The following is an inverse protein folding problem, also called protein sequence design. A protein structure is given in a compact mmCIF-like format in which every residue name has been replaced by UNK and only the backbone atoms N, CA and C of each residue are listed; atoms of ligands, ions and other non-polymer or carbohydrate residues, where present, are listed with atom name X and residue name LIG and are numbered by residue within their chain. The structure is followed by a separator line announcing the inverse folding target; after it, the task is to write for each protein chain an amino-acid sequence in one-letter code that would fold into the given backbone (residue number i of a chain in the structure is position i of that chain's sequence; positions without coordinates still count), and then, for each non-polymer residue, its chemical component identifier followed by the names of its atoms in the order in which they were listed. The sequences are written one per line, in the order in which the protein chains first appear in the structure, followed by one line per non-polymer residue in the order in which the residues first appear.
data_IF_454767788081
#
_entry.id   IF_454767788081
#
_cell.length_a   1.000
_cell.length_b   1.000
_cell.length_c   1.000
_cell.angle_alpha   90.00
_cell.angle_beta   90.00
_cell.angle_gamma   90.00
#
_symmetry.space_group_name_H-M   'P 1'
#
loop_
_entity.id
_entity.type
_entity.pdbx_description
1 polymer ?
#
# COMPACT_ATOMS: atom_id res chain seq x y z
N UNK A 1 -14.35 27.88 12.26
CA UNK A 1 -15.26 27.49 13.42
C UNK A 1 -15.28 25.73 13.24
N UNK A 2 -14.68 25.51 14.28
CA UNK A 2 -14.21 23.78 14.45
C UNK A 2 -15.24 22.84 14.14
N UNK A 3 -15.47 22.10 12.74
CA UNK A 3 -15.87 21.09 12.06
C UNK A 3 -15.92 19.78 13.06
N UNK A 4 -15.32 19.95 14.19
CA UNK A 4 -14.54 18.58 14.69
C UNK A 4 -15.93 18.06 16.16
N UNK A 5 -17.02 18.60 16.11
CA UNK A 5 -18.09 18.70 16.81
C UNK A 5 -19.33 17.43 16.41
N UNK A 6 -18.69 16.36 16.13
CA UNK A 6 -19.14 15.20 16.10
C UNK A 6 -19.23 14.13 17.42
N UNK A 7 -20.13 13.37 17.49
CA UNK A 7 -20.72 12.73 18.95
C UNK A 7 -19.53 11.06 19.31
N UNK A 8 -18.63 11.27 17.75
CA UNK A 8 -17.32 10.30 17.43
C UNK A 8 -16.29 11.16 18.06
N UNK A 9 -15.29 12.01 18.79
CA UNK A 9 -14.60 12.40 19.09
C UNK A 9 -13.15 11.12 18.88
N UNK A 10 -12.70 11.91 17.54
CA UNK A 10 -11.57 11.31 16.54
C UNK A 10 -10.44 11.08 17.58
N UNK A 11 -10.47 11.64 18.41
CA UNK A 11 -8.96 12.27 19.30
C UNK A 11 -9.43 10.66 20.95
N UNK A 12 -10.36 9.90 20.24
CA UNK A 12 -10.44 8.83 21.38
C UNK A 12 -9.59 7.32 21.26
N UNK A 13 -8.94 7.49 20.06
CA UNK A 13 -8.17 6.41 19.88
C UNK A 13 -6.69 7.06 20.29
N UNK A 14 -6.41 8.28 20.83
CA UNK A 14 -5.10 9.07 20.53
C UNK A 14 -4.04 8.79 22.28
N UNK A 15 -5.29 8.17 23.35
CA UNK A 15 -4.14 7.27 24.30
C UNK A 15 -3.16 6.57 23.74
N UNK A 16 -3.64 5.44 22.79
CA UNK A 16 -2.61 4.57 22.02
C UNK A 16 -1.06 5.34 21.14
N UNK A 17 -1.74 6.81 21.00
CA UNK A 17 -0.33 7.66 20.03
C UNK A 17 0.50 8.07 20.89
N UNK A 18 1.31 8.47 20.61
CA UNK A 18 2.48 9.23 21.08
C UNK A 18 2.24 10.50 20.49
N UNK A 19 2.79 11.79 20.86
CA UNK A 19 2.41 13.29 21.04
C UNK A 19 3.26 13.41 19.42
N UNK A 20 4.20 12.95 19.25
CA UNK A 20 4.36 12.91 17.45
C UNK A 20 3.60 12.64 16.56
N UNK A 21 3.05 10.77 16.53
CA UNK A 21 1.97 10.51 15.85
C UNK A 21 1.18 10.81 15.74
N UNK A 22 0.14 11.82 16.70
CA UNK A 22 -0.58 12.86 16.83
C UNK A 22 -0.57 14.11 16.16
N UNK A 23 0.46 14.59 16.25
CA UNK A 23 1.09 15.89 15.56
C UNK A 23 1.26 15.17 13.63
N UNK A 24 1.56 14.00 13.21
CA UNK A 24 1.69 13.56 12.12
C UNK A 24 0.04 13.49 11.65
N UNK A 25 -0.70 12.86 12.11
CA UNK A 25 -2.02 12.58 12.15
C UNK A 25 -2.40 13.78 11.82
N UNK A 26 -2.83 15.00 12.37
CA UNK A 26 -2.80 16.62 12.53
C UNK A 26 -2.61 16.92 10.71
N UNK A 27 -1.53 16.32 11.15
CA UNK A 27 -0.42 17.35 9.93
C UNK A 27 -1.25 16.16 8.04
N UNK A 28 -1.41 14.92 8.00
CA UNK A 28 -1.39 13.78 7.03
C UNK A 28 -2.83 14.36 6.90
N UNK A 29 -3.90 14.40 8.16
CA UNK A 29 -5.44 15.10 7.52
C UNK A 29 -5.65 15.96 6.64
N UNK A 30 -5.14 17.08 7.57
CA UNK A 30 -5.31 18.34 6.61
C UNK A 30 -4.51 18.60 5.51
N UNK A 31 -3.39 17.86 5.02
CA UNK A 31 -3.21 17.00 4.06
C UNK A 31 -3.84 16.95 2.99
N UNK A 32 -4.59 15.13 3.49
CA UNK A 32 -5.93 15.16 3.02
C UNK A 32 -6.61 15.82 2.38
N UNK A 33 -7.71 16.38 3.38
CA UNK A 33 -8.65 17.33 3.12
C UNK A 33 -8.61 18.75 1.91
N UNK A 34 -6.82 18.98 2.54
CA UNK A 34 -7.09 19.98 1.32
C UNK A 34 -6.06 20.05 -0.25
N UNK A 35 -5.35 19.09 -0.25
CA UNK A 35 -4.75 18.51 -1.39
C UNK A 35 -5.35 17.56 -2.41
N UNK A 36 -5.59 16.31 -1.34
CA UNK A 36 -6.08 15.26 -2.32
C UNK A 36 -7.56 14.98 -2.56
N UNK A 37 -8.65 15.56 -1.50
CA UNK A 37 -9.80 16.11 -1.39
C UNK A 37 -10.08 16.25 -2.99
N UNK A 38 -9.95 17.27 -2.97
CA UNK A 38 -10.07 18.12 -4.43
C UNK A 38 -9.40 17.50 -6.00
N UNK A 39 -8.73 16.77 -5.96
CA UNK A 39 -7.88 16.08 -6.91
C UNK A 39 -8.56 14.56 -7.03
N UNK A 40 -8.77 13.98 -5.95
CA UNK A 40 -9.98 12.60 -5.83
C UNK A 40 -10.91 11.97 -7.12
N UNK A 41 -11.92 12.92 -7.35
CA UNK A 41 -12.52 13.50 -8.35
C UNK A 41 -12.09 13.48 -9.63
N UNK A 42 -10.90 14.02 -9.96
CA UNK A 42 -10.05 13.79 -11.18
C UNK A 42 -9.61 12.85 -11.32
N UNK A 43 -8.48 12.17 -10.55
CA UNK A 43 -7.98 11.28 -10.57
C UNK A 43 -8.73 10.03 -11.27
N UNK A 44 -9.99 9.87 -10.24
CA UNK A 44 -10.96 8.80 -10.83
C UNK A 44 -11.51 9.36 -11.96
N UNK A 45 -12.22 10.35 -12.41
CA UNK A 45 -12.57 10.45 -14.06
C UNK A 45 -11.96 10.06 -14.87
N UNK A 46 -10.19 10.70 -14.69
CA UNK A 46 -9.64 10.66 -15.41
C UNK A 46 -8.57 9.32 -15.62
N UNK A 47 -8.79 8.47 -14.47
CA UNK A 47 -7.61 7.59 -14.33
C UNK A 47 -6.39 8.08 -14.91
N UNK A 48 -6.07 9.36 -13.96
CA UNK A 48 -4.52 9.60 -14.15
C UNK A 48 -3.89 9.57 -13.13
N UNK A 49 -2.53 9.15 -12.67
CA UNK A 49 -1.68 9.74 -11.64
C UNK A 49 -1.85 10.80 -10.98
N UNK A 50 -1.86 11.27 -9.85
CA UNK A 50 -1.95 12.34 -9.08
C UNK A 50 -0.37 12.90 -8.77
N UNK A 51 0.19 12.93 -10.04
CA UNK A 51 1.36 13.73 -9.70
C UNK A 51 1.48 15.44 -9.00
N UNK A 52 1.08 16.00 -8.94
CA UNK A 52 0.74 17.32 -8.61
C UNK A 52 0.67 16.78 -6.64
N UNK A 53 -0.25 15.71 -6.60
CA UNK A 53 -0.50 15.81 -4.90
C UNK A 53 0.69 14.75 -4.41
N UNK A 54 1.39 13.66 -5.62
CA UNK A 54 2.41 13.09 -4.93
C UNK A 54 3.82 14.37 -4.91
N UNK A 55 4.14 14.93 -5.78
CA UNK A 55 4.83 16.01 -5.34
C UNK A 55 5.03 16.88 -3.99
N UNK A 56 3.45 16.98 -4.12
CA UNK A 56 3.73 17.50 -2.94
C UNK A 56 3.62 16.86 -1.18
N UNK A 57 3.22 15.89 -1.71
CA UNK A 57 3.28 14.65 -0.58
C UNK A 57 4.98 14.27 -0.35
N UNK A 58 5.89 14.04 -1.40
CA UNK A 58 7.11 14.14 -1.15
C UNK A 58 7.65 14.86 -0.50
N UNK A 59 7.49 16.53 -0.93
CA UNK A 59 7.87 17.75 -0.37
C UNK A 59 7.69 17.48 1.15
N UNK A 60 6.78 17.07 1.68
CA UNK A 60 6.37 16.40 3.29
C UNK A 60 7.58 15.39 3.72
N UNK A 61 8.55 15.16 2.88
CA UNK A 61 9.19 14.13 2.97
C UNK A 61 8.32 12.43 3.18
N UNK A 62 7.24 12.44 3.23
CA UNK A 62 6.26 11.48 3.16
C UNK A 62 6.36 10.28 2.13
N UNK A 63 7.04 10.52 1.56
CA UNK A 63 7.15 9.48 0.52
C UNK A 63 8.32 8.45 0.91
N UNK A 64 9.48 8.72 1.41
CA UNK A 64 10.28 8.11 2.43
C UNK A 64 9.86 7.69 3.88
N UNK A 65 8.53 7.59 4.04
CA UNK A 65 8.00 8.04 5.62
C UNK A 65 8.47 7.15 6.48
N UNK A 66 8.85 5.66 6.30
CA UNK A 66 9.41 4.95 6.99
C UNK A 66 11.57 4.24 6.50
N UNK A 67 11.95 4.92 5.40
CA UNK A 67 12.96 4.95 5.25
C UNK A 67 13.89 5.86 6.08
N UNK A 68 15.37 4.98 6.56
CA UNK A 68 16.15 5.43 7.77
C UNK A 68 16.47 7.28 7.06
N UNK A 69 16.71 7.67 8.23
CA UNK A 69 17.01 9.31 7.77
C UNK A 69 18.69 9.54 7.14
N UNK A 70 19.44 8.32 7.42
CA UNK A 70 20.85 8.48 7.12
C UNK A 70 20.06 8.26 5.51
N UNK A 71 19.04 8.20 4.92
CA UNK A 71 18.73 8.13 3.18
C UNK A 71 17.53 9.18 3.24
N UNK A 72 17.66 9.95 3.86
CA UNK A 72 16.24 11.07 3.49
C UNK A 72 15.21 10.82 3.85
N UNK A 73 14.84 9.44 4.28
CA UNK A 73 13.70 9.08 4.99
C UNK A 73 13.43 9.97 6.33
N UNK A 74 12.23 9.62 7.00
CA UNK A 74 11.47 10.14 8.40
C UNK A 74 11.50 9.18 9.17
N UNK A 75 11.62 8.21 9.20
CA UNK A 75 12.10 6.68 10.17
C UNK A 75 10.66 6.57 10.93
N UNK A 76 9.55 6.99 10.26
CA UNK A 76 8.81 6.70 11.05
C UNK A 76 7.98 5.80 11.77
N UNK A 77 7.56 5.11 12.68
CA UNK A 77 7.57 3.93 13.09
C UNK A 77 5.72 2.94 12.04
N UNK A 78 5.52 2.03 12.41
CA UNK A 78 4.62 1.52 11.93
C UNK A 78 3.37 1.81 12.41
N UNK A 79 3.38 2.26 13.61
CA UNK A 79 2.04 2.56 14.12
C UNK A 79 1.54 3.94 13.29
N UNK A 80 2.61 5.02 13.54
CA UNK A 80 2.60 6.29 12.59
C UNK A 80 1.84 6.32 11.16
N UNK A 81 2.91 5.17 10.73
CA UNK A 81 2.55 5.14 9.11
C UNK A 81 1.13 4.71 9.13
N UNK A 82 0.78 3.75 10.01
CA UNK A 82 -0.92 2.95 9.98
C UNK A 82 -1.77 4.54 10.44
N UNK A 83 -1.53 4.85 11.37
CA UNK A 83 -2.18 6.00 11.33
C UNK A 83 -2.62 6.97 10.32
N UNK A 84 -1.44 7.48 9.31
CA UNK A 84 -1.16 8.19 8.37
C UNK A 84 -1.80 7.77 7.18
N UNK A 85 -1.87 6.46 7.22
CA UNK A 85 -2.94 5.50 5.90
C UNK A 85 -4.21 5.76 6.27
N UNK A 86 -4.93 5.34 7.51
CA UNK A 86 -6.50 6.00 7.63
C UNK A 86 -6.79 6.69 7.36
N UNK A 87 -6.28 8.16 7.60
CA UNK A 87 -6.25 9.51 7.29
C UNK A 87 -5.91 9.97 5.76
N UNK A 88 -5.48 9.54 5.09
CA UNK A 88 -5.59 9.56 3.87
C UNK A 88 -6.37 8.62 3.03
N UNK A 89 -6.81 7.59 3.27
CA UNK A 89 -7.46 6.53 2.73
C UNK A 89 -9.06 6.94 3.80
N UNK A 90 -9.58 7.93 4.62
CA UNK A 90 -10.53 8.32 4.42
C UNK A 90 -11.14 9.39 3.39
N UNK A 91 -10.45 9.93 2.69
CA UNK A 91 -10.58 10.95 1.66
C UNK A 91 -10.10 10.21 0.37
N UNK A 92 -8.77 9.32 -0.11
CA UNK A 92 -8.56 8.65 -0.94
C UNK A 92 -7.79 7.88 -1.14
N UNK A 93 -8.35 6.21 -1.09
CA UNK A 93 -8.20 4.90 -1.23
C UNK A 93 -6.99 4.87 -2.34
N UNK A 94 -7.29 5.31 -3.25
CA UNK A 94 -6.66 5.34 -4.69
C UNK A 94 -4.93 5.75 -4.08
N UNK A 95 -4.91 7.32 -3.41
CA UNK A 95 -3.75 7.67 -3.14
C UNK A 95 -2.82 7.29 -1.85
N UNK A 96 -3.54 6.17 -0.94
CA UNK A 96 -3.09 5.47 -0.18
C UNK A 96 -2.28 4.64 -0.23
N UNK A 97 -2.75 4.15 -1.48
CA UNK A 97 -2.71 2.50 -2.31
C UNK A 97 -1.53 3.13 -3.01
N UNK A 98 -1.42 3.82 -3.80
CA UNK A 98 -0.33 4.36 -4.20
C UNK A 98 1.14 4.78 -3.66
N UNK A 99 0.99 5.15 -2.15
CA UNK A 99 1.75 5.29 -1.44
C UNK A 99 2.51 4.35 -0.48
N UNK A 100 1.16 3.23 -0.32
CA UNK A 100 1.97 1.87 0.19
C UNK A 100 2.44 1.32 -0.59
N UNK A 101 2.21 0.87 -1.60
CA UNK A 101 2.92 0.38 -2.80
C UNK A 101 4.64 0.60 -3.06
N UNK A 102 4.67 2.42 -3.25
CA UNK A 102 5.91 2.47 -2.96
C UNK A 102 6.39 2.54 -1.64
N UNK A 103 6.03 2.69 -0.53
CA UNK A 103 6.56 2.11 0.84
C UNK A 103 7.06 1.02 1.59
N UNK A 104 6.15 -0.19 1.00
CA UNK A 104 5.95 -1.55 0.54
C UNK A 104 7.72 -2.07 -0.06
N UNK A 105 7.82 -1.17 -1.01
CA UNK A 105 9.06 -1.07 -2.26
C UNK A 105 10.22 -0.78 -1.66
N UNK A 106 10.57 0.48 -1.30
CA UNK A 106 10.97 1.12 -0.37
C UNK A 106 12.00 0.55 0.61
N UNK A 107 11.24 -0.40 1.39
CA UNK A 107 11.20 -0.99 2.84
C UNK A 107 12.06 -2.60 2.02
N UNK A 108 11.56 -2.98 0.80
CA UNK A 108 12.12 -4.13 0.37
C UNK A 108 13.74 -3.75 0.09
N UNK A 109 13.80 -2.71 -0.14
CA UNK A 109 15.11 -2.39 -0.62
C UNK A 109 16.46 -2.19 0.81
N UNK A 110 15.40 -0.90 1.46
CA UNK A 110 16.30 -1.09 2.81
C UNK A 110 16.69 -2.53 3.41
N UNK A 111 15.26 -3.49 3.86
CA UNK A 111 15.91 -4.76 4.33
C UNK A 111 16.60 -5.39 3.81
N UNK A 112 16.68 -5.22 2.73
CA UNK A 112 17.11 -6.57 1.68
C UNK A 112 18.25 -6.28 0.71
N UNK A 113 18.53 -5.14 0.37
CA UNK A 113 19.90 -4.22 -0.68
C UNK A 113 20.88 -4.64 0.33
N UNK A 114 22.08 -4.31 -0.34
CA UNK A 114 23.41 -4.04 0.09
C UNK A 114 23.71 -2.52 0.20
N UNK A 115 24.71 -2.04 0.53
CA UNK A 115 24.86 -0.88 0.99
C UNK A 115 25.02 0.00 -0.41
N UNK A 116 25.59 -0.46 -1.41
CA UNK A 116 25.71 0.17 -2.59
C UNK A 116 24.30 0.32 -2.90
N UNK A 117 23.20 -1.13 -3.38
CA UNK A 117 21.93 -0.47 -3.68
C UNK A 117 21.37 0.21 -2.65
N UNK A 118 21.40 0.03 -1.64
CA UNK A 118 20.72 1.15 -0.46
C UNK A 118 20.98 2.83 -1.03
N UNK A 119 22.59 3.01 -0.76
CA UNK A 119 23.01 4.41 -1.17
C UNK A 119 22.21 5.11 -2.22
N UNK A 120 22.58 3.89 -3.84
CA UNK A 120 21.33 4.41 -4.87
C UNK A 120 19.99 4.76 -5.07
N UNK A 121 18.70 3.70 -4.30
CA UNK A 121 18.32 3.55 -4.49
C UNK A 121 16.88 4.31 -3.63
N UNK A 122 17.70 3.86 -2.12
CA UNK A 122 16.46 5.00 -1.01
C UNK A 122 16.92 6.27 -1.47
N UNK A 123 17.67 7.10 -1.28
CA UNK A 123 17.17 8.63 -1.31
C UNK A 123 16.10 8.92 -2.34
N UNK A 124 16.24 8.13 -3.55
CA UNK A 124 15.43 8.59 -4.77
C UNK A 124 13.66 8.50 -4.62
N UNK A 125 14.20 6.75 -3.53
CA UNK A 125 12.87 6.48 -2.77
C UNK A 125 12.00 7.91 -2.30
N UNK A 126 12.82 8.39 -1.18
CA UNK A 126 12.88 9.01 -0.05
C UNK A 126 12.42 10.15 -0.76
N UNK A 127 13.15 10.77 -1.55
CA UNK A 127 12.55 12.19 -2.17
C UNK A 127 11.27 11.87 -3.28
N UNK A 128 10.20 11.02 -3.20
CA UNK A 128 9.58 10.59 -4.18
C UNK A 128 10.46 10.85 -5.61
N UNK A 129 10.82 11.03 -6.25
CA UNK A 129 12.33 11.24 -7.41
C UNK A 129 11.60 9.90 -8.43
N UNK A 130 10.92 8.78 -8.05
CA UNK A 130 11.00 7.98 -8.18
C UNK A 130 9.42 6.76 -7.43
N UNK A 131 9.06 6.21 -7.96
CA UNK A 131 8.16 5.40 -7.81
C UNK A 131 7.98 3.72 -7.35
N UNK A 132 7.85 3.31 -6.56
CA UNK A 132 8.15 1.36 -6.35
C UNK A 132 7.13 1.17 -6.62
N UNK A 133 7.31 0.06 -7.52
CA UNK A 133 6.56 -0.77 -8.06
C UNK A 133 6.63 -2.78 -7.47
N UNK A 134 5.83 -3.25 -7.41
CA UNK A 134 6.71 -4.74 -6.56
C UNK A 134 5.67 -6.04 -7.52
N UNK A 135 6.57 -6.40 -8.29
CA UNK A 135 5.68 -7.50 -9.90
C UNK A 135 6.29 -9.19 -9.45
N UNK A 136 4.85 -9.76 -8.25
CA UNK A 136 4.94 -11.19 -7.65
C UNK A 136 3.77 -11.67 -8.66
N UNK A 137 3.17 -11.43 -8.95
CA UNK A 137 2.00 -11.93 -9.78
C UNK A 137 1.78 -11.91 -11.06
N UNK A 138 1.59 -13.44 -11.87
CA UNK A 138 1.44 -13.51 -13.33
C UNK A 138 0.32 -13.96 -13.54
N UNK A 139 -0.48 -14.37 -14.83
CA UNK A 139 -1.56 -15.00 -15.57
C UNK A 139 -1.89 -16.46 -14.80
N UNK A 140 -0.93 -17.42 -14.79
CA UNK A 140 -1.32 -18.60 -13.77
C UNK A 140 -0.77 -18.78 -12.65
N UNK A 141 -0.03 -17.02 -11.70
CA UNK A 141 0.16 -17.46 -10.20
C UNK A 141 -0.46 -16.20 -9.60
N UNK A 142 -1.67 -16.50 -8.94
CA UNK A 142 -1.77 -15.10 -8.15
C UNK A 142 -2.01 -16.07 -6.78
N UNK A 143 -3.10 -16.40 -6.23
CA UNK A 143 -2.94 -17.37 -4.48
C UNK A 143 -1.99 -18.47 -4.27
N UNK A 144 -1.26 -18.85 -5.45
CA UNK A 144 -0.38 -19.80 -5.74
C UNK A 144 1.04 -19.06 -6.29
N UNK A 145 1.44 -17.96 -4.99
CA UNK A 145 2.44 -17.23 -5.30
C UNK A 145 3.71 -17.66 -5.60
N UNK A 146 3.75 -19.76 -5.14
CA UNK A 146 5.07 -20.14 -5.12
C UNK A 146 5.03 -20.67 -6.44
N UNK A 147 3.74 -21.05 -7.51
CA UNK A 147 3.94 -21.20 -8.51
C UNK A 147 4.87 -20.09 -9.68
N UNK A 148 5.45 -19.15 -9.75
CA UNK A 148 5.54 -18.23 -10.42
C UNK A 148 6.67 -18.96 -11.47
N UNK A 149 6.49 -18.45 -12.89
CA UNK A 149 7.16 -18.84 -14.15
C UNK A 149 8.10 -18.32 -14.82
N UNK A 150 8.10 -17.04 -14.48
CA UNK A 150 9.03 -15.99 -14.38
C UNK A 150 10.40 -16.83 -14.74
N UNK A 151 10.95 -16.50 -15.49
CA UNK A 151 12.29 -17.12 -15.43
C UNK A 151 14.03 -16.18 -14.99
N UNK A 152 14.51 -16.48 -14.69
CA UNK A 152 16.17 -15.41 -14.61
C UNK A 152 17.06 -16.81 -14.68
N UNK A 153 17.86 -16.44 -15.82
CA UNK A 153 18.93 -17.42 -16.28
C UNK A 153 20.35 -16.55 -16.26
N UNK A 154 21.04 -17.08 -15.74
CA UNK A 154 22.55 -16.53 -15.09
C UNK A 154 23.54 -16.17 -16.62
N UNK A 155 23.55 -15.32 -17.35
CA UNK A 155 24.57 -14.85 -18.25
C UNK A 155 25.65 -14.30 -17.95
N UNK A 156 27.14 -14.48 -17.98
CA UNK A 156 28.09 -13.97 -17.32
C UNK A 156 27.73 -12.90 -16.37
N UNK A 157 27.95 -12.05 -16.31
CA UNK A 157 27.56 -10.78 -14.98
C UNK A 157 26.24 -10.31 -15.19
N UNK A 158 25.32 -10.71 -16.20
CA UNK A 158 24.41 -10.39 -15.94
C UNK A 158 23.19 -11.65 -15.65
N UNK A 159 21.67 -11.31 -15.50
CA UNK A 159 20.73 -12.33 -15.53
C UNK A 159 19.95 -12.00 -16.77
N UNK A 160 19.53 -12.95 -17.52
CA UNK A 160 18.20 -12.66 -18.40
C UNK A 160 16.59 -13.29 -17.89
N UNK A 161 16.41 -12.30 -17.74
CA UNK A 161 14.62 -12.31 -17.55
C UNK A 161 13.40 -12.86 -18.70
N UNK A 162 12.72 -13.95 -18.46
CA UNK A 162 11.71 -13.95 -18.90
C UNK A 162 10.52 -14.37 -18.66
N UNK A 163 9.59 -13.47 -19.27
CA UNK A 163 8.34 -14.14 -18.64
C UNK A 163 7.41 -12.70 -18.70
N UNK A 164 6.14 -13.13 -17.72
CA UNK A 164 5.05 -11.72 -18.00
C UNK A 164 4.26 -12.12 -16.41
N UNK A 165 4.36 -10.53 -15.71
CA UNK A 165 3.51 -10.04 -14.44
C UNK A 165 2.80 -9.21 -14.85
N UNK A 166 1.34 -9.67 -14.24
CA UNK A 166 0.24 -9.01 -14.52
C UNK A 166 -0.39 -8.19 -13.18
N UNK A 167 -1.38 -7.41 -13.30
CA UNK A 167 -2.09 -6.25 -11.96
C UNK A 167 -0.85 -5.47 -11.16
N UNK A 168 0.43 -5.17 -11.98
CA UNK A 168 1.52 -4.54 -11.09
C UNK A 168 1.21 -3.25 -10.77
N UNK A 169 0.95 -2.70 -9.70
CA UNK A 169 0.58 -1.16 -9.39
C UNK A 169 1.88 -0.12 -9.74
N UNK A 170 1.44 0.77 -9.89
CA UNK A 170 2.63 1.96 -9.75
C UNK A 170 3.82 1.90 -11.34
N UNK A 171 3.32 0.47 -11.83
CA UNK A 171 4.96 0.15 -12.98
C UNK A 171 4.85 0.61 -13.97
N UNK A 172 3.62 1.88 -14.23
CA UNK A 172 3.96 2.69 -15.91
C UNK A 172 4.07 3.97 -15.67
N UNK A 173 4.15 4.31 -14.18
CA UNK A 173 3.71 5.81 -14.26
C UNK A 173 5.62 6.56 -15.52
N UNK A 174 5.48 7.73 -15.07
CA UNK A 174 6.71 8.41 -15.46
C UNK A 174 7.75 8.27 -14.91
N UNK A 175 7.09 8.32 -13.82
CA UNK A 175 8.34 8.50 -12.45
C UNK A 175 8.59 7.12 -11.64
N UNK A 176 7.87 5.80 -12.23
CA UNK A 176 8.31 4.29 -11.81
C UNK A 176 9.57 4.21 -11.95
N UNK A 177 10.55 3.55 -11.40
CA UNK A 177 11.87 3.08 -11.65
C UNK A 177 12.14 2.09 -10.11
N UNK A 178 13.19 1.11 -10.61
CA UNK A 178 13.63 0.45 -9.10
C UNK A 178 12.78 -0.85 -8.93
N UNK A 179 11.85 -1.15 -9.92
CA UNK A 179 11.04 -2.47 -9.50
C UNK A 179 11.62 -3.30 -8.99
N UNK A 180 10.76 -4.22 -8.20
CA UNK A 180 11.20 -5.28 -7.37
C UNK A 180 10.68 -6.50 -8.20
N UNK A 181 11.19 -7.40 -8.77
CA UNK A 181 10.79 -8.31 -10.04
C UNK A 181 11.37 -9.67 -9.42
N UNK A 182 10.26 -10.44 -9.31
CA UNK A 182 10.39 -11.97 -8.65
C UNK A 182 10.34 -12.82 -10.10
N UNK A 183 11.38 -13.77 -9.72
CA UNK A 183 11.48 -14.47 -10.88
C UNK A 183 12.53 -16.09 -10.99
N UNK A 184 12.32 -17.27 -10.52
CA UNK A 184 12.48 -18.50 -10.53
C UNK A 184 14.16 -18.54 -11.28
N UNK A 185 15.12 -18.25 -10.60
CA UNK A 185 16.73 -19.37 -10.36
C UNK A 185 16.98 -20.38 -10.92
N UNK A 186 16.08 -21.26 -10.46
CA UNK A 186 16.21 -22.65 -10.49
C UNK A 186 14.55 -23.61 -9.94
N UNK A 187 14.95 -24.97 -9.79
CA UNK A 187 13.50 -25.62 -9.27
C UNK A 187 14.30 -26.79 -8.09
N UNK A 188 13.38 -27.06 -7.10
CA UNK A 188 13.70 -27.56 -6.27
C UNK A 188 13.38 -29.38 -6.57
N UNK A 189 13.73 -30.31 -5.89
CA UNK A 189 13.75 -31.67 -6.43
C UNK A 189 12.00 -32.00 -6.50
N UNK A 190 11.26 -31.35 -5.95
CA UNK A 190 9.72 -31.51 -6.63
C UNK A 190 9.11 -30.58 -7.64
N UNK A 191 10.11 -30.09 -8.19
CA UNK A 191 9.35 -29.51 -9.42
C UNK A 191 9.37 -28.06 -9.09
N UNK A 192 8.98 -27.63 -7.97
CA UNK A 192 8.71 -26.06 -7.81
C UNK A 192 9.62 -25.63 -8.05
N UNK A 193 9.68 -23.47 -8.14
CA UNK A 193 10.48 -22.99 -8.51
C UNK A 193 11.13 -22.35 -7.17
N UNK A 194 12.57 -22.36 -7.56
CA UNK A 194 13.28 -21.30 -6.68
C UNK A 194 13.05 -19.95 -6.61
N UNK A 195 12.71 -18.77 -6.00
CA UNK A 195 12.63 -17.42 -6.25
C UNK A 195 13.18 -17.01 -6.18
N UNK A 196 13.78 -15.97 -6.71
CA UNK A 196 14.86 -14.86 -6.13
C UNK A 196 14.16 -13.35 -6.67
N UNK A 197 14.68 -12.23 -5.86
CA UNK A 197 13.90 -10.66 -6.13
C UNK A 197 14.58 -9.97 -6.84
N UNK A 198 14.65 -9.59 -7.73
CA UNK A 198 15.57 -8.49 -8.73
C UNK A 198 15.13 -7.31 -9.02
N UNK A 199 15.87 -6.82 -8.86
CA UNK A 199 15.65 -4.39 -8.59
C UNK A 199 15.49 -4.39 -10.29
N UNK A 200 14.92 -4.29 -11.03
CA UNK A 200 15.00 -3.77 -12.70
C UNK A 200 14.55 -2.42 -12.85
N UNK A 201 15.11 -1.70 -13.51
CA UNK A 201 15.52 -0.57 -13.92
C UNK A 201 14.16 -0.59 -14.80
N UNK A 202 13.68 0.65 -15.05
CA UNK A 202 13.04 1.06 -15.74
C UNK A 202 13.16 0.97 -17.32
N UNK A 203 14.51 1.36 -17.60
CA UNK A 203 15.36 1.49 -18.82
C UNK A 203 16.21 -0.21 -19.15
N UNK A 204 15.60 -1.21 -18.65
CA UNK A 204 16.56 -2.50 -18.56
C UNK A 204 16.26 -2.66 -20.22
N UNK A 205 16.98 -3.58 -21.10
CA UNK A 205 17.11 -3.53 -22.00
C UNK A 205 16.01 -5.26 -22.00
N UNK A 206 15.45 -5.25 -23.12
CA UNK A 206 14.41 -6.38 -23.01
C UNK A 206 13.10 -6.47 -22.07
N UNK A 207 13.13 -5.44 -21.19
CA UNK A 207 11.85 -4.92 -20.49
C UNK A 207 10.73 -4.18 -21.06
N UNK A 208 9.29 -4.16 -21.53
CA UNK A 208 8.39 -3.40 -22.14
C UNK A 208 7.38 -3.47 -20.92
N UNK A 209 6.67 -2.38 -20.90
CA UNK A 209 4.78 -1.79 -20.24
C UNK A 209 3.97 -3.02 -21.15
N UNK A 210 3.29 -3.84 -20.73
CA UNK A 210 2.46 -4.40 -21.87
C UNK A 210 0.96 -3.50 -21.61
N UNK A 211 -0.02 -3.83 -21.31
CA UNK A 211 -1.25 -3.40 -21.55
C UNK A 211 -1.74 -2.66 -19.87
N UNK A 212 -2.27 -1.46 -19.78
CA UNK A 212 -3.03 -0.86 -18.51
C UNK A 212 -4.17 -1.61 -18.58
N UNK A 213 -4.70 -2.15 -17.03
CA UNK A 213 -5.62 -2.57 -16.97
C UNK A 213 -6.96 -1.66 -16.33
N UNK A 214 -8.24 -1.69 -17.04
CA UNK A 214 -9.18 -1.30 -16.66
C UNK A 214 -10.06 -1.49 -15.61
N UNK A 215 -10.30 -0.89 -14.46
CA UNK A 215 -9.92 -1.90 -12.43
C UNK A 215 -11.39 -0.94 -12.79
N UNK A 216 -12.49 -1.82 -11.66
CA UNK A 216 -13.32 -0.90 -11.54
C UNK A 216 -13.23 0.18 -9.98
N UNK A 217 -12.30 0.35 -9.71
CA UNK A 217 -12.09 1.29 -8.74
C UNK A 217 -10.67 1.25 -8.55
N UNK A 218 -10.14 2.36 -7.89
CA UNK A 218 -8.38 3.07 -8.17
C UNK A 218 -8.16 3.57 -9.37
N UNK A 219 -8.72 4.31 -10.04
CA UNK A 219 -8.28 4.45 -11.11
C UNK A 219 -7.54 5.59 -11.93
N UNK A 220 -7.10 5.95 -10.62
CA UNK A 220 -5.61 7.09 -10.49
C UNK A 220 -4.57 6.50 -10.35
N UNK A 221 -4.71 4.60 -9.90
CA UNK A 221 -3.34 4.59 -9.44
C UNK A 221 -2.88 3.40 -11.12
N UNK A 222 -1.98 3.89 -11.91
CA UNK A 222 -1.48 2.63 -12.60
C UNK A 222 -1.69 1.31 -12.41
N UNK A 223 -1.90 0.17 -12.95
CA UNK A 223 -1.86 -0.81 -12.87
C UNK A 223 -1.40 -1.77 -14.64
N UNK A 224 -0.25 -2.30 -14.49
CA UNK A 224 0.20 -2.71 -15.44
C UNK A 224 0.33 -4.41 -15.73
N UNK A 225 0.52 -4.44 -16.89
CA UNK A 225 1.07 -5.68 -17.45
C UNK A 225 2.34 -5.40 -17.84
N UNK A 226 3.59 -5.97 -17.34
CA UNK A 226 4.82 -6.21 -17.46
C UNK A 226 5.73 -7.27 -18.37
N UNK A 227 6.44 -7.03 -19.40
CA UNK A 227 6.67 -8.13 -20.11
C UNK A 227 8.18 -8.21 -20.29
N UNK A 228 8.96 -9.48 -19.95
CA UNK A 228 10.59 -9.61 -20.26
C UNK A 228 10.55 -10.32 -21.54
N UNK A 229 11.54 -9.93 -22.57
CA UNK A 229 11.81 -10.71 -23.19
C UNK A 229 13.80 -10.35 -23.24
N UNK A 230 13.95 -11.71 -22.75
CA UNK A 230 15.54 -11.25 -22.94
C UNK A 230 16.18 -10.12 -22.25
N UNK A 231 15.24 -10.29 -20.99
CA UNK A 231 15.74 -8.37 -20.18
C UNK A 231 16.78 -8.85 -19.54
N UNK A 232 17.65 -7.87 -19.77
CA UNK A 232 19.36 -7.77 -19.18
C UNK A 232 19.42 -7.24 -18.12
N UNK A 233 19.47 -8.34 -16.88
CA UNK A 233 19.01 -7.20 -15.61
C UNK A 233 20.94 -7.66 -14.86
N UNK A 234 21.64 -6.67 -14.37
CA UNK A 234 23.34 -6.94 -14.09
C UNK A 234 22.69 -8.20 -12.94
N UNK A 235 24.20 -8.70 -12.64
CA UNK A 235 24.32 -9.56 -11.68
C UNK A 235 24.15 -9.17 -10.18
N UNK A 236 24.51 -7.97 -9.91
CA UNK A 236 24.21 -6.79 -8.87
C UNK A 236 22.98 -6.39 -8.79
N UNK A 237 22.07 -6.50 -9.39
CA UNK A 237 20.78 -6.42 -9.15
C UNK A 237 19.96 -7.24 -8.45
N UNK A 238 20.80 -8.24 -8.01
CA UNK A 238 19.75 -9.51 -7.40
C UNK A 238 20.08 -9.07 -6.03
N UNK A 239 18.27 -8.80 -5.46
CA UNK A 239 18.25 -7.76 -3.84
C UNK A 239 17.77 -9.34 -2.95
N UNK A 240 18.29 -9.13 -2.03
CA UNK A 240 18.71 -10.31 -1.04
C UNK A 240 19.51 -11.55 -1.30
N UNK A 241 19.01 -12.80 -1.18
CA UNK A 241 19.63 -13.71 -0.74
C UNK A 241 19.06 -14.27 -2.21
N UNK A 242 19.96 -15.23 -3.52
CA UNK A 242 19.29 -15.42 -4.18
C UNK A 242 18.33 -16.72 -3.71
N UNK A 243 17.43 -17.71 -4.22
CA UNK A 243 16.30 -18.28 -3.67
C UNK A 243 15.59 -18.27 -2.70
N UNK A 244 15.44 -17.32 -2.10
CA UNK A 244 15.01 -16.80 -0.32
C UNK A 244 13.97 -15.89 -1.06
N UNK A 245 13.69 -15.72 -2.04
CA UNK A 245 12.99 -14.43 -2.49
C UNK A 245 11.29 -14.60 -2.48
N UNK A 246 10.93 -15.63 -2.27
CA UNK A 246 9.50 -16.30 -2.10
C UNK A 246 9.41 -15.55 0.19
N UNK A 247 10.22 -15.99 0.40
CA UNK A 247 10.48 -16.14 1.95
C UNK A 247 10.31 -14.46 2.55
N UNK A 248 11.15 -13.93 1.59
CA UNK A 248 11.27 -11.99 2.08
C UNK A 248 10.23 -11.52 1.43
N UNK A 249 9.85 -11.76 -0.01
CA UNK A 249 8.50 -11.31 -0.57
C UNK A 249 7.14 -11.23 0.79
N UNK A 250 7.00 -12.79 0.73
CA UNK A 250 6.20 -13.12 2.22
C UNK A 250 6.40 -11.93 3.66
N UNK A 251 7.70 -12.01 3.92
CA UNK A 251 7.97 -11.26 5.02
C UNK A 251 7.28 -9.47 4.87
N UNK A 252 7.72 -8.76 3.55
CA UNK A 252 7.70 -7.84 3.32
C UNK A 252 6.07 -7.36 2.94
N UNK A 253 4.90 -8.44 2.55
CA UNK A 253 3.76 -8.15 3.07
C UNK A 253 3.56 -8.49 4.33
N UNK A 254 3.95 -8.44 5.33
CA UNK A 254 3.32 -8.64 6.54
C UNK A 254 2.66 -7.25 6.62
N UNK A 255 3.31 -6.22 6.96
CA UNK A 255 2.68 -4.77 7.00
C UNK A 255 1.95 -4.52 6.03
N UNK A 256 2.14 -4.86 4.76
CA UNK A 256 1.10 -4.37 3.54
C UNK A 256 -0.66 -5.19 4.26
N UNK A 257 -0.61 -6.44 4.90
CA UNK A 257 -1.81 -6.40 5.57
C UNK A 257 -2.12 -5.98 6.71
N UNK A 258 -1.70 -5.57 7.92
CA UNK A 258 -1.84 -4.63 8.23
C UNK A 258 -2.51 -2.77 8.13
N UNK A 259 -1.56 -2.29 6.65
CA UNK A 259 -2.15 -1.25 5.91
C UNK A 259 -3.41 -1.59 5.17
N UNK A 260 -3.97 -2.91 5.27
CA UNK A 260 -5.11 -2.83 3.96
C UNK A 260 -6.24 -2.80 5.34
N UNK A 261 -5.74 -3.02 6.77
CA UNK A 261 -6.90 -2.98 8.03
C UNK A 261 -6.87 -1.67 7.89
N UNK A 262 -6.02 -0.30 8.02
CA UNK A 262 -6.01 1.25 7.82
C UNK A 262 -6.70 1.50 6.95
N UNK A 263 -6.82 1.00 5.68
CA UNK A 263 -7.49 1.19 4.56
C UNK A 263 -9.01 1.24 5.05
N UNK A 264 -9.28 -0.29 5.21
CA UNK A 264 -10.75 -0.29 5.64
C UNK A 264 -11.12 0.67 6.66
N UNK A 265 -10.54 0.69 7.53
CA UNK A 265 -11.23 2.10 8.88
C UNK A 265 -11.15 3.12 8.32
N UNK A 266 -10.50 4.25 7.44
CA UNK A 266 -10.62 5.19 6.88
C UNK A 266 -11.57 5.05 5.65
N UNK A 267 -11.92 4.01 5.09
CA UNK A 267 -13.47 3.62 4.01
C UNK A 267 -14.75 3.70 5.11
N UNK A 268 -14.48 3.25 6.37
CA UNK A 268 -15.58 2.99 7.26
C UNK A 268 -16.15 4.28 8.06
N UNK A 269 -15.18 4.95 8.05
CA UNK A 269 -14.61 6.41 8.58
C UNK A 269 -15.56 7.47 7.61
N UNK A 270 -15.03 7.50 6.22
CA UNK A 270 -15.85 8.15 5.19
C UNK A 270 -17.35 8.07 4.95
N UNK A 271 -17.34 7.14 4.98
CA UNK A 271 -18.78 6.18 5.27
C UNK A 271 -19.53 6.80 6.31
N UNK A 272 -19.11 6.72 7.42
CA UNK A 272 -19.65 6.86 8.39
C UNK A 272 -20.09 8.44 8.69
N UNK A 273 -18.68 9.40 8.45
CA UNK A 273 -18.96 11.10 8.27
C UNK A 273 -20.21 11.18 7.34
N UNK A 274 -20.03 10.75 6.45
CA UNK A 274 -21.18 11.13 5.42
C UNK A 274 -22.62 10.74 5.40
N UNK A 275 -22.75 9.78 6.06
CA UNK A 275 -23.76 8.74 6.36
C UNK A 275 -24.95 10.19 7.81
N UNK A 276 -23.85 10.36 8.78
CA UNK A 276 -24.48 10.76 9.86
C UNK A 276 -24.98 12.59 9.06
N UNK A 277 -23.86 13.18 8.57
CA UNK A 277 -24.18 14.36 7.89
C UNK A 277 -25.61 14.35 7.40
N UNK A 278 -25.39 13.68 6.33
CA UNK A 278 -26.59 13.48 5.31
C UNK A 278 -28.73 12.98 6.15
N UNK A 279 -27.92 11.85 7.52
CA UNK A 279 -29.30 11.81 8.61
C UNK A 279 -29.18 13.07 9.12
N UNK A 280 -28.60 14.24 9.42
CA UNK A 280 -28.63 15.25 10.08
C UNK A 280 -29.66 15.81 9.23
N UNK A 281 -29.39 16.07 7.90
CA UNK A 281 -30.31 17.06 6.81
C UNK A 281 -31.21 16.87 6.36
N UNK A 282 -31.17 15.65 5.69
CA UNK A 282 -32.45 15.30 5.10
C UNK A 282 -33.71 14.89 6.20
N UNK A 283 -34.78 14.98 5.44
CA UNK A 283 -36.14 14.79 6.20
C UNK A 283 -37.16 14.00 5.62
N UNK A 284 -37.66 13.12 6.21
CA UNK A 284 -38.63 12.47 5.95
C UNK A 284 -40.12 12.27 7.15
N UNK A 285 -41.12 12.21 6.41
CA UNK A 285 -42.41 12.46 7.76
C UNK A 285 -42.23 13.26 8.89
N UNK A 286 -41.41 15.04 7.90
CA UNK A 286 -41.08 15.91 9.08
C UNK A 286 -40.32 15.79 10.06
N UNK A 287 -39.50 14.91 10.15
CA UNK A 287 -37.86 14.99 10.98
C UNK A 287 -36.82 14.14 10.18
N UNK A 288 -35.66 14.61 10.78
CA UNK A 288 -34.66 14.03 10.25
C UNK A 288 -34.29 12.72 10.54
N UNK A 289 -33.60 12.13 9.06
CA UNK A 289 -33.77 10.39 9.19
C UNK A 289 -32.92 10.37 10.72
N UNK A 290 -31.97 10.98 11.01
CA UNK A 290 -31.53 10.54 12.32
C UNK A 290 -32.31 10.44 13.73
N UNK A 291 -33.64 10.84 13.03
CA UNK A 291 -34.70 10.78 14.74
C UNK A 291 -35.53 8.97 14.72
N UNK A 292 -34.90 8.15 13.57
CA UNK A 292 -35.70 6.99 13.07
C UNK A 292 -34.60 5.75 13.45
N UNK A 293 -35.29 5.14 14.04
CA UNK A 293 -34.63 3.93 15.56
C UNK A 293 -33.72 3.15 14.54
N UNK A 294 -34.26 2.91 13.37
CA UNK A 294 -34.04 1.76 12.47
C UNK A 294 -32.14 2.22 11.74
N UNK A 295 -32.44 4.01 11.93
CA UNK A 295 -31.30 4.74 11.15
C UNK A 295 -29.63 4.64 12.05
N UNK A 296 -30.71 5.33 13.25
CA UNK A 296 -29.90 4.96 14.68
C UNK A 296 -29.20 3.63 14.76
N UNK A 297 -29.57 2.54 14.46
CA UNK A 297 -28.76 1.25 14.75
C UNK A 297 -27.91 0.97 13.57
N UNK A 298 -28.61 1.38 12.16
CA UNK A 298 -27.13 1.05 11.36
C UNK A 298 -25.79 2.36 11.41
N UNK A 299 -26.58 4.00 11.58
CA UNK A 299 -25.27 4.30 11.99
C UNK A 299 -24.17 3.75 13.17
N UNK A 300 -24.85 3.57 14.26
CA UNK A 300 -24.46 2.82 15.47
C UNK A 300 -23.86 1.41 15.07
N UNK A 301 -24.04 0.65 14.02
CA UNK A 301 -23.18 -0.41 13.75
C UNK A 301 -22.40 -0.66 12.86
N UNK A 302 -22.37 1.48 12.14
CA UNK A 302 -21.11 1.67 11.53
C UNK A 302 -20.10 2.05 12.42
N UNK A 303 -20.50 2.52 13.42
CA UNK A 303 -19.66 3.05 14.43
C UNK A 303 -18.68 2.10 15.28
N UNK A 304 -19.49 1.25 15.31
CA UNK A 304 -19.29 0.16 16.15
C UNK A 304 -17.94 -0.68 15.48
N UNK A 305 -18.34 -0.93 14.13
CA UNK A 305 -16.74 -1.56 13.50
C UNK A 305 -15.99 -0.97 13.20
N UNK A 306 -16.15 0.53 12.94
CA UNK A 306 -14.93 1.35 12.65
C UNK A 306 -14.11 1.53 13.88
N UNK A 307 -14.58 1.35 15.29
CA UNK A 307 -13.92 1.64 16.40
C UNK A 307 -13.17 0.05 16.63
N UNK A 308 -13.71 -0.90 16.29
CA UNK A 308 -13.15 -2.21 16.76
C UNK A 308 -12.06 -2.88 15.73
N UNK A 309 -12.28 -2.38 14.31
CA UNK A 309 -10.99 -2.14 13.24
C UNK A 309 -10.41 -1.99 13.68
N UNK A 310 -10.01 -0.28 13.91
CA UNK A 310 -9.54 0.58 14.16
C UNK A 310 -8.46 0.15 15.78
N UNK A 311 -9.12 -0.31 16.47
CA UNK A 311 -8.23 -0.51 17.68
C UNK A 311 -7.44 -1.74 17.95
N UNK A 312 -7.98 -2.56 16.55
CA UNK A 312 -7.44 -4.10 16.57
C UNK A 312 -6.05 -3.83 15.33
N UNK A 313 -6.55 -3.10 14.51
CA UNK A 313 -5.08 -2.72 13.20
C UNK A 313 -4.42 -2.01 14.15
N UNK A 314 -4.13 -1.02 15.19
CA UNK A 314 -3.56 -0.16 15.49
C UNK A 314 -2.81 -0.97 16.63
N UNK A 315 -3.16 -1.83 17.47
CA UNK A 315 -2.71 -3.25 18.37
C UNK A 315 -1.83 -3.97 17.53
N UNK A 316 -2.31 -4.05 16.42
CA UNK A 316 -1.68 -4.96 15.52
C UNK A 316 0.12 -4.32 15.13
N UNK A 317 0.00 -3.14 14.76
CA UNK A 317 0.89 -2.25 14.41
C UNK A 317 1.37 -2.18 15.34
N UNK A 318 1.66 -1.99 16.40
CA UNK A 318 2.11 -2.23 18.02
C UNK A 318 2.61 -3.35 17.99
N UNK A 319 2.11 -4.43 18.26
CA UNK A 319 3.31 -5.50 17.95
C UNK A 319 4.22 -5.69 16.64
N UNK A 320 4.18 -4.67 15.35
CA UNK A 320 4.86 -4.86 14.77
C UNK A 320 5.93 -4.40 14.91
N UNK A 321 6.21 -3.38 15.64
CA UNK A 321 6.60 -2.09 16.25
C UNK A 321 7.83 -2.77 17.46
N UNK A 322 7.57 -3.74 17.86
CA UNK A 322 7.76 -4.32 18.63
C UNK A 322 8.56 -5.76 17.97
N UNK A 323 8.58 -5.83 17.07
CA UNK A 323 9.72 -6.86 16.32
C UNK A 323 8.77 -8.34 17.10
N UNK A 324 7.14 -8.38 17.19
CA UNK A 324 6.69 -10.00 17.48
C UNK A 324 6.65 -10.53 15.96
N UNK A 325 6.07 -11.78 16.35
CA UNK A 325 5.75 -12.38 15.66
C UNK A 325 3.45 -11.92 15.56
N UNK A 326 3.05 -11.61 14.19
CA UNK A 326 2.09 -11.00 14.60
C UNK A 326 1.36 -11.40 12.86
N UNK A 327 2.16 -12.61 12.33
CA UNK A 327 1.62 -13.01 10.81
C UNK A 327 -0.44 -13.13 10.70
N UNK A 328 -0.44 -13.96 11.78
CA UNK A 328 -1.94 -14.15 12.06
C UNK A 328 -2.58 -12.59 12.15
N UNK A 329 -2.53 -12.04 13.08
CA UNK A 329 -2.97 -10.93 13.63
C UNK A 329 -3.55 -9.61 12.24
N UNK A 330 -2.20 -9.77 11.65
CA UNK A 330 -2.22 -9.02 9.63
C UNK A 330 -2.91 -9.38 9.06
N UNK A 331 -2.76 -10.94 9.35
CA UNK A 331 -4.27 -11.90 8.45
C UNK A 331 -5.38 -11.37 8.59
N UNK A 332 -5.57 -11.21 10.05
CA UNK A 332 -6.95 -10.93 10.70
C UNK A 332 -7.24 -9.49 10.29
N UNK A 333 -6.42 -8.84 10.31
CA UNK A 333 -6.68 -7.23 10.31
C UNK A 333 -7.26 -7.27 8.58
N UNK A 334 -6.43 -7.88 7.43
CA UNK A 334 -7.39 -7.51 6.11
C UNK A 334 -8.31 -8.66 6.15
N UNK A 335 -8.27 -9.55 6.57
CA UNK A 335 -9.92 -10.29 6.16
C UNK A 335 -11.66 -9.45 6.87
N UNK A 336 -11.21 -8.78 8.34
CA UNK A 336 -12.29 -8.67 8.97
C UNK A 336 -12.35 -7.16 8.30
N UNK A 337 -11.46 -6.10 7.59
CA UNK A 337 -11.41 -5.04 6.65
C UNK A 337 -12.24 -5.31 5.35
N UNK A 338 -12.08 -5.97 4.74
CA UNK A 338 -12.11 -6.49 3.30
C UNK A 338 -12.85 -8.09 3.06
N UNK A 339 -14.19 -8.30 3.72
CA UNK A 339 -15.17 -9.24 3.75
C UNK A 339 -15.58 -9.17 2.68
N UNK A 340 -15.04 -10.12 1.63
CA UNK A 340 -15.66 -10.85 0.66
C UNK A 340 -16.49 -12.14 0.45
N UNK A 341 -17.43 -11.85 -0.44
CA UNK A 341 -18.89 -13.03 -0.61
C UNK A 341 -18.11 -14.30 -0.57
N UNK A 342 -17.04 -14.09 -1.05
CA UNK A 342 -16.21 -16.08 -0.98
C UNK A 342 -15.88 -16.20 0.22
N UNK A 343 -15.23 -15.04 1.26
CA UNK A 343 -15.20 -15.39 2.74
C UNK A 343 -16.29 -16.01 3.29
N UNK A 344 -17.45 -15.67 2.97
CA UNK A 344 -18.81 -15.60 3.94
C UNK A 344 -19.61 -17.14 3.10
N UNK A 345 -18.73 -17.44 2.52
CA UNK A 345 -19.02 -18.95 1.44
C UNK A 345 -18.86 -20.46 2.02
N UNK A 346 -18.73 -20.24 3.63
CA UNK A 346 -17.71 -21.70 4.19
C UNK A 346 -19.22 -22.08 4.74
#
# INVERSE_FOLDING_TARGET
MDSHDGPFNYDKGSHLLSAESRELQRMVRSFAENEIQSAQLEMDRNHEFPYECWEKWSGLGMAGAMLPEKYGGADIDALSYIVAIEEIARVSQTFALIWQVHVLVGNMHDLLGTEDQKNYWLPRFASGEILGAFALTEPNAGSDAGGVQTKAVRDGDNWLINGTKVFISNAGTDISDGMVVMAATGSKENGRPILSSFIVPRNTPGFKLGQSFDKMAWHGMDNRELVFEDAIVPAKNLLGVEGAGLKQALGALNLGRIVFGALGVGLIQACLDESLRYAKERKQFGEPLSSFQLMQAKLSDMAIHAEAVRHFTYHVASLFNQGLDCHAEAAICLLYTSPSPRDLAV
#
